data_IF_638801746874
#
_entry.id   IF_638801746874
#
_cell.length_a   1.000
_cell.length_b   1.000
_cell.length_c   1.000
_cell.angle_alpha   90.00
_cell.angle_beta   90.00
_cell.angle_gamma   90.00
#
_symmetry.space_group_name_H-M   'P 1'
#
loop_
_entity.id
_entity.type
_entity.pdbx_description
1 polymer ?
#
# COMPACT_ATOMS: atom_id res chain seq x y z
N UNK A 1 -15.52 -12.04 -18.76
CA UNK A 1 -14.05 -11.87 -17.67
C UNK A 1 -13.22 -11.97 -19.35
N UNK A 2 -12.18 -10.47 -18.95
CA UNK A 2 -11.18 -10.61 -19.90
C UNK A 2 -10.26 -11.25 -19.41
N UNK A 3 -9.17 -12.18 -20.55
CA UNK A 3 -8.28 -13.06 -19.63
C UNK A 3 -7.17 -12.21 -19.54
N UNK A 4 -6.62 -12.49 -18.32
CA UNK A 4 -5.54 -12.18 -17.24
C UNK A 4 -4.32 -12.04 -18.43
N UNK A 5 -3.51 -10.89 -18.40
CA UNK A 5 -2.28 -11.17 -19.64
C UNK A 5 -1.43 -11.78 -19.68
N UNK A 6 -1.12 -12.35 -20.46
CA UNK A 6 0.23 -13.16 -20.02
C UNK A 6 1.03 -13.03 -19.20
N UNK A 7 1.20 -13.70 -18.08
CA UNK A 7 2.05 -12.98 -17.24
C UNK A 7 3.78 -13.24 -17.60
N UNK A 8 4.18 -12.40 -18.13
CA UNK A 8 5.68 -12.97 -18.68
C UNK A 8 6.56 -13.22 -17.51
N UNK A 9 7.63 -13.94 -17.35
CA UNK A 9 8.38 -14.85 -16.07
C UNK A 9 9.47 -13.50 -15.42
N UNK A 10 9.63 -13.09 -14.25
CA UNK A 10 10.11 -12.08 -13.86
C UNK A 10 11.26 -11.60 -14.25
N UNK A 11 12.04 -12.81 -14.74
CA UNK A 11 13.66 -12.66 -15.30
C UNK A 11 13.43 -12.16 -16.94
N UNK A 12 11.98 -12.06 -17.58
CA UNK A 12 12.14 -11.71 -18.65
C UNK A 12 11.92 -10.45 -18.51
N UNK A 13 11.27 -9.46 -17.84
CA UNK A 13 11.15 -8.70 -17.51
C UNK A 13 12.30 -7.98 -16.96
N UNK A 14 12.92 -8.34 -16.09
CA UNK A 14 14.26 -7.77 -15.64
C UNK A 14 15.48 -7.66 -17.07
N UNK A 15 15.38 -8.80 -17.78
CA UNK A 15 15.87 -8.34 -19.00
C UNK A 15 15.72 -7.38 -19.70
N UNK A 16 14.45 -7.35 -20.19
CA UNK A 16 14.05 -6.39 -20.80
C UNK A 16 14.30 -4.82 -20.46
N UNK A 17 14.35 -4.54 -19.40
CA UNK A 17 14.45 -3.55 -18.56
C UNK A 17 15.81 -3.45 -18.64
N UNK A 18 16.96 -3.62 -18.29
CA UNK A 18 18.20 -3.93 -19.02
C UNK A 18 18.68 -2.87 -20.34
N UNK A 19 17.78 -4.36 -21.17
CA UNK A 19 17.94 -3.68 -22.72
C UNK A 19 17.31 -2.34 -22.85
N UNK A 20 16.37 -1.85 -22.42
CA UNK A 20 15.25 -0.87 -22.75
C UNK A 20 16.35 0.56 -22.35
N UNK A 21 16.96 0.26 -20.71
CA UNK A 21 17.53 1.20 -20.22
C UNK A 21 19.23 1.46 -21.15
N UNK A 22 19.93 0.85 -21.71
CA UNK A 22 21.41 0.67 -22.40
C UNK A 22 20.51 1.17 -23.90
N UNK A 23 19.54 1.40 -24.22
CA UNK A 23 18.99 1.82 -25.28
C UNK A 23 18.35 3.35 -24.69
N UNK A 24 18.16 3.91 -23.64
CA UNK A 24 17.70 5.44 -23.34
C UNK A 24 16.60 4.93 -23.99
N UNK A 25 15.74 3.76 -23.92
CA UNK A 25 14.49 3.74 -24.25
C UNK A 25 14.20 3.84 -23.00
N UNK A 26 13.90 5.46 -21.80
CA UNK A 26 13.09 5.54 -20.55
C UNK A 26 11.70 5.48 -20.75
N UNK A 27 11.09 5.91 -21.85
CA UNK A 27 9.83 6.12 -21.66
C UNK A 27 8.80 4.34 -21.93
N UNK A 28 9.32 3.61 -22.73
CA UNK A 28 8.81 2.29 -22.78
C UNK A 28 9.75 1.47 -21.55
N UNK A 29 10.50 1.54 -20.70
CA UNK A 29 10.60 1.12 -19.57
C UNK A 29 10.11 1.77 -18.48
N UNK A 30 9.24 2.43 -18.28
CA UNK A 30 8.28 3.23 -17.74
C UNK A 30 7.24 2.29 -17.68
N UNK A 31 6.54 2.15 -18.98
CA UNK A 31 5.10 1.58 -19.51
C UNK A 31 5.50 -0.11 -18.88
N UNK A 32 6.55 -0.49 -18.83
CA UNK A 32 6.85 -1.70 -18.71
C UNK A 32 6.87 -1.69 -16.72
N UNK A 33 7.42 -1.31 -16.34
CA UNK A 33 7.39 -0.87 -15.07
C UNK A 33 5.63 -0.87 -14.45
N UNK A 34 4.97 0.02 -14.98
CA UNK A 34 3.67 0.30 -14.80
C UNK A 34 2.78 -1.13 -15.05
N UNK A 35 3.03 -1.72 -16.04
CA UNK A 35 2.34 -2.98 -16.61
C UNK A 35 2.77 -3.84 -15.80
N UNK A 36 4.03 -4.43 -14.70
CA UNK A 36 4.40 -5.18 -14.07
C UNK A 36 3.84 -4.95 -12.41
N UNK A 37 3.48 -3.80 -12.39
CA UNK A 37 2.97 -3.09 -11.11
C UNK A 37 1.33 -4.11 -11.16
N UNK A 38 0.71 -4.07 -12.15
CA UNK A 38 -0.88 -4.73 -11.89
C UNK A 38 -1.05 -5.57 -12.17
N UNK A 39 0.32 -6.62 -12.31
CA UNK A 39 0.39 -8.19 -12.30
C UNK A 39 -0.11 -8.97 -10.76
N UNK A 40 -0.79 -9.84 -11.11
CA UNK A 40 -1.07 -10.50 -10.07
C UNK A 40 -0.46 -10.29 -8.72
N UNK A 41 -0.29 -10.08 -7.33
CA UNK A 41 0.28 -9.67 -6.20
C UNK A 41 1.35 -10.27 -5.91
N UNK A 42 1.22 -12.08 -6.07
CA UNK A 42 2.26 -13.08 -6.02
C UNK A 42 3.02 -12.67 -7.17
N UNK A 43 3.14 -12.17 -7.86
CA UNK A 43 4.87 -11.98 -8.82
C UNK A 43 5.80 -10.95 -8.29
N UNK A 44 4.75 -10.01 -7.09
CA UNK A 44 5.85 -8.76 -6.74
C UNK A 44 7.66 -9.05 -6.18
N UNK A 45 7.25 -10.14 -5.13
CA UNK A 45 8.65 -10.13 -4.49
C UNK A 45 9.52 -11.43 -5.42
N UNK A 46 9.12 -12.31 -6.70
CA UNK A 46 9.61 -12.47 -7.71
C UNK A 46 10.68 -11.51 -8.54
N UNK A 47 9.11 -10.39 -8.49
CA UNK A 47 10.08 -9.36 -9.71
C UNK A 47 10.70 -8.44 -8.58
N UNK A 48 10.96 -8.30 -7.41
CA UNK A 48 11.73 -7.41 -6.64
C UNK A 48 13.39 -8.33 -6.33
N UNK A 49 13.33 -9.95 -6.30
CA UNK A 49 14.58 -10.62 -6.29
C UNK A 49 15.21 -10.48 -7.83
N UNK A 50 14.48 -10.22 -8.42
CA UNK A 50 14.57 -10.53 -10.06
C UNK A 50 15.32 -9.38 -10.52
N UNK A 51 14.94 -8.04 -10.06
CA UNK A 51 15.50 -6.33 -10.21
C UNK A 51 16.39 -6.17 -9.19
N UNK A 52 16.41 -6.95 -8.16
CA UNK A 52 17.56 -7.08 -7.33
C UNK A 52 19.14 -7.45 -7.99
N UNK A 53 18.91 -8.40 -8.51
CA UNK A 53 20.07 -9.27 -9.27
C UNK A 53 20.21 -8.75 -10.24
N UNK A 54 19.72 -7.98 -10.98
CA UNK A 54 19.91 -7.08 -12.72
C UNK A 54 20.77 -5.91 -12.28
N UNK A 55 20.32 -5.29 -10.85
CA UNK A 55 21.12 -3.75 -10.18
C UNK A 55 20.27 -2.68 -10.09
N UNK A 56 18.56 -3.29 -10.48
CA UNK A 56 17.85 -2.09 -10.90
C UNK A 56 16.96 -2.08 -9.44
N UNK A 57 17.59 -1.56 -8.79
CA UNK A 57 17.27 -0.87 -7.65
C UNK A 57 16.06 0.15 -7.25
N UNK A 58 16.56 0.94 -8.74
CA UNK A 58 15.91 2.60 -8.85
C UNK A 58 14.28 2.35 -9.63
N UNK A 59 14.29 0.53 -10.87
CA UNK A 59 13.31 0.31 -11.41
C UNK A 59 11.91 -0.49 -10.64
N UNK A 60 13.01 -0.87 -9.24
CA UNK A 60 11.98 -1.14 -8.13
C UNK A 60 11.62 -0.59 -7.57
N UNK A 61 11.68 0.64 -7.17
CA UNK A 61 11.02 1.32 -6.22
C UNK A 61 9.94 2.37 -7.35
N UNK A 62 10.68 2.35 -8.79
CA UNK A 62 9.60 3.29 -9.33
C UNK A 62 7.98 1.96 -9.72
N UNK A 63 8.54 1.22 -9.67
CA UNK A 63 7.18 -0.13 -9.84
C UNK A 63 6.80 -0.07 -8.81
N UNK A 64 6.79 -0.10 -6.99
CA UNK A 64 6.52 -0.09 -5.71
C UNK A 64 5.36 1.61 -5.82
N UNK A 65 5.94 2.60 -6.30
CA UNK A 65 5.36 3.75 -6.81
C UNK A 65 4.11 3.79 -7.66
N UNK A 66 4.01 3.10 -8.56
CA UNK A 66 3.30 2.54 -9.62
C UNK A 66 2.06 1.79 -8.87
N UNK A 67 2.53 0.64 -7.79
CA UNK A 67 1.74 0.07 -7.07
C UNK A 67 0.84 0.95 -6.23
N UNK A 68 1.57 1.70 -5.25
CA UNK A 68 1.02 2.37 -4.69
C UNK A 68 -0.46 3.13 -4.97
N UNK A 69 -0.61 3.37 -6.49
CA UNK A 69 -1.77 3.92 -7.09
C UNK A 69 -2.84 2.89 -7.11
N UNK A 70 -2.52 1.82 -7.08
CA UNK A 70 -3.33 0.66 -7.94
C UNK A 70 -4.79 1.18 -7.21
N UNK A 71 -6.02 0.16 -7.29
CA UNK A 71 -6.85 0.16 -6.29
C UNK A 71 -7.01 -0.26 -5.54
N UNK A 72 -7.97 -0.15 -4.57
CA UNK A 72 -7.57 -0.39 -2.90
C UNK A 72 -7.19 -1.67 -2.60
N UNK A 73 -8.39 -2.79 -2.94
CA UNK A 73 -8.35 -4.37 -2.89
C UNK A 73 -6.73 -4.89 -3.90
N UNK A 74 -6.26 -4.06 -4.77
CA UNK A 74 -4.97 -4.41 -5.35
C UNK A 74 -4.17 -4.15 -4.68
N UNK A 75 -3.76 -2.50 -4.22
CA UNK A 75 -3.10 -2.22 -3.09
C UNK A 75 -2.83 -3.14 -1.77
N UNK A 76 -3.76 -3.87 -1.34
CA UNK A 76 -3.72 -4.56 -0.03
C UNK A 76 -2.84 -5.77 -0.44
N UNK A 77 -3.98 -6.20 -1.56
CA UNK A 77 -2.71 -7.63 -2.15
C UNK A 77 -1.52 -7.56 -2.41
N UNK A 78 -1.00 -6.79 -3.03
CA UNK A 78 0.46 -6.40 -3.11
C UNK A 78 0.89 -6.58 -1.94
N UNK A 79 0.55 -5.19 -1.00
CA UNK A 79 1.03 -5.47 0.46
C UNK A 79 1.16 -7.15 1.27
N UNK A 80 -0.09 -7.28 1.09
CA UNK A 80 0.29 -9.06 1.84
C UNK A 80 1.41 -9.70 1.17
N UNK A 81 1.33 -9.47 0.27
CA UNK A 81 2.78 -10.56 -0.93
C UNK A 81 3.42 -10.24 -0.68
N UNK A 82 3.72 -8.93 -0.05
CA UNK A 82 5.34 -8.35 0.25
C UNK A 82 5.73 -8.64 1.45
N UNK A 83 4.62 -8.90 2.25
CA UNK A 83 4.75 -8.82 4.05
C UNK A 83 5.03 -10.22 4.17
N UNK A 84 3.91 -11.33 2.98
CA UNK A 84 3.80 -12.71 3.37
C UNK A 84 5.36 -13.37 2.75
N UNK A 85 6.06 -13.11 1.80
CA UNK A 85 7.36 -12.42 1.32
C UNK A 85 8.36 -12.44 2.19
N UNK A 86 8.20 -11.53 3.42
CA UNK A 86 9.01 -11.39 4.52
C UNK A 86 10.28 -9.72 3.90
N UNK A 87 9.37 -9.26 2.92
CA UNK A 87 10.04 -8.07 2.29
C UNK A 87 9.52 -7.07 3.20
N UNK A 88 9.48 -6.89 4.22
CA UNK A 88 8.52 -5.68 5.55
C UNK A 88 8.57 -4.36 4.99
N UNK A 89 10.40 -4.40 4.63
CA UNK A 89 10.38 -2.51 4.37
C UNK A 89 9.92 -2.04 2.89
N UNK A 90 9.62 -3.35 2.01
CA UNK A 90 9.37 -2.58 1.02
C UNK A 90 7.65 -2.79 0.96
N UNK A 91 6.92 -3.51 1.08
CA UNK A 91 5.55 -3.43 2.32
C UNK A 91 5.22 -2.33 3.40
N UNK A 92 6.28 -1.32 3.88
CA UNK A 92 6.48 -0.75 4.43
C UNK A 92 6.33 0.68 3.88
N UNK A 93 7.26 0.70 2.77
CA UNK A 93 7.32 1.60 1.31
C UNK A 93 5.87 2.07 0.99
N UNK A 94 5.48 0.62 0.59
CA UNK A 94 4.09 0.77 -0.26
C UNK A 94 3.13 1.23 0.38
N UNK A 95 2.90 1.02 1.63
CA UNK A 95 1.60 1.56 2.83
C UNK A 95 2.04 3.01 2.76
N UNK A 96 3.26 3.31 3.06
CA UNK A 96 3.27 4.69 3.53
C UNK A 96 2.75 5.32 2.10
N UNK A 97 3.35 5.13 1.22
CA UNK A 97 2.78 5.54 -0.15
C UNK A 97 1.39 5.85 -0.54
N UNK A 98 0.71 4.74 -0.07
CA UNK A 98 -0.80 4.52 -0.27
C UNK A 98 -1.74 5.08 0.87
N UNK A 99 -0.98 6.11 1.65
CA UNK A 99 -1.75 7.24 2.47
C UNK A 99 -2.35 8.33 1.67
N UNK A 100 -1.97 8.72 0.96
CA UNK A 100 -2.10 9.81 0.04
C UNK A 100 -3.61 10.12 -0.50
N UNK A 101 -3.89 9.04 -0.77
CA UNK A 101 -5.44 8.42 -0.96
C UNK A 101 -6.58 9.18 -0.34
N UNK A 102 -7.62 9.28 -0.96
CA UNK A 102 -9.13 9.57 -0.36
C UNK A 102 -9.06 8.61 0.73
N UNK A 103 -9.50 8.95 2.39
CA UNK A 103 -10.11 8.41 3.13
C UNK A 103 -10.78 6.96 3.10
N UNK A 104 -11.71 7.55 2.22
CA UNK A 104 -12.21 5.74 1.96
C UNK A 104 -11.62 4.51 0.98
N UNK A 105 -10.55 5.16 0.21
CA UNK A 105 -9.61 4.19 -0.04
C UNK A 105 -8.86 3.47 0.91
N UNK A 106 -8.65 4.45 1.69
CA UNK A 106 -7.53 3.96 2.33
C UNK A 106 -8.22 3.20 3.74
N UNK A 107 -9.57 3.05 3.99
CA UNK A 107 -10.24 2.68 4.49
C UNK A 107 -10.59 1.41 4.12
N UNK A 108 -10.84 0.89 2.91
CA UNK A 108 -11.35 -0.02 1.98
C UNK A 108 -10.12 -1.47 2.12
N UNK A 109 -8.90 -0.18 1.80
CA UNK A 109 -7.17 -0.84 1.83
C UNK A 109 -8.16 -1.99 3.43
N UNK A 110 -7.01 -0.94 4.23
CA UNK A 110 -7.48 -1.64 5.45
C UNK A 110 -7.87 -2.51 5.76
N UNK A 111 -9.58 -2.87 5.26
CA UNK A 111 -10.25 -3.89 5.62
C UNK A 111 -10.27 -4.79 4.89
N UNK A 112 -9.82 -4.50 3.41
CA UNK A 112 -9.43 -5.81 2.61
C UNK A 112 -8.54 -6.83 3.42
N UNK A 113 -7.09 -5.65 3.87
CA UNK A 113 -5.70 -6.23 4.48
C UNK A 113 -6.49 -7.52 5.91
N UNK A 114 -7.36 -6.96 6.71
CA UNK A 114 -7.90 -7.30 7.51
C UNK A 114 -8.62 -8.60 7.10
N UNK A 115 -9.80 -8.46 6.32
CA UNK A 115 -10.27 -9.58 5.59
C UNK A 115 -9.46 -11.06 4.94
N UNK A 116 -8.10 -10.36 4.58
CA UNK A 116 -7.43 -11.69 4.35
C UNK A 116 -6.44 -11.88 5.24
N UNK A 117 -6.73 -11.60 6.77
CA UNK A 117 -5.51 -12.30 7.70
C UNK A 117 -4.86 -11.56 8.15
N UNK A 118 -4.28 -10.47 7.64
CA UNK A 118 -3.39 -9.77 7.02
C UNK A 118 -3.21 -8.10 8.24
N UNK A 119 -3.60 -8.27 9.76
CA UNK A 119 -3.91 -7.45 10.35
C UNK A 119 -2.81 -6.12 11.00
N UNK A 120 -1.58 -6.92 10.73
CA UNK A 120 -0.23 -6.19 11.28
C UNK A 120 -0.16 -5.20 9.86
N UNK A 121 -0.56 -5.60 8.64
CA UNK A 121 -0.38 -4.38 7.60
C UNK A 121 -1.32 -3.74 7.24
N UNK A 122 -2.68 -3.39 8.18
CA UNK A 122 -3.46 -3.00 8.36
C UNK A 122 -3.34 -2.16 9.47
N UNK A 123 -2.78 -2.57 10.63
CA UNK A 123 -2.33 -1.49 11.30
C UNK A 123 -1.35 -0.48 10.93
N UNK A 124 -0.35 -1.17 10.47
CA UNK A 124 1.10 -0.59 9.37
C UNK A 124 0.63 0.62 8.40
N UNK A 125 -0.93 0.57 7.61
CA UNK A 125 -1.15 1.42 6.96
C UNK A 125 -2.06 2.63 7.48
N UNK A 126 -3.07 1.92 8.96
CA UNK A 126 -3.37 2.91 9.60
C UNK A 126 -2.42 3.95 10.21
N UNK A 127 -1.44 3.32 10.72
CA UNK A 127 -0.55 3.67 11.47
C UNK A 127 0.37 5.09 10.53
N UNK A 128 0.33 5.05 9.97
CA UNK A 128 1.12 5.62 8.61
C UNK A 128 0.20 6.84 8.04
N UNK A 129 -1.57 6.40 8.35
CA UNK A 129 -2.60 7.27 7.74
C UNK A 129 -2.30 8.23 9.11
N UNK A 130 -2.89 8.01 10.14
CA UNK A 130 -2.96 9.02 11.57
C UNK A 130 -1.77 9.67 11.71
N UNK A 131 -0.68 9.88 11.15
CA UNK A 131 0.71 10.65 11.57
C UNK A 131 0.62 11.62 10.62
N UNK A 132 -0.04 11.28 9.37
CA UNK A 132 -0.01 12.94 8.27
C UNK A 132 -1.21 12.94 7.68
N UNK A 133 -2.52 12.21 8.13
CA UNK A 133 -3.50 12.85 7.70
C UNK A 133 -4.27 13.60 9.26
N UNK A 134 -4.92 14.58 8.98
CA UNK A 134 -5.63 14.85 10.05
C UNK A 134 -6.74 14.10 10.91
N UNK A 135 -7.16 14.53 12.52
CA UNK A 135 -8.40 13.90 12.96
C UNK A 135 -9.75 13.55 12.66
N UNK A 136 -9.91 15.11 11.69
CA UNK A 136 -11.35 15.04 10.96
C UNK A 136 -11.20 13.65 9.65
N UNK A 137 -10.41 13.51 9.36
CA UNK A 137 -9.85 12.91 8.11
C UNK A 137 -9.82 11.07 8.78
N UNK A 138 -9.57 10.95 9.87
CA UNK A 138 -9.13 9.82 10.24
C UNK A 138 -10.77 9.15 10.88
N UNK A 139 -11.24 9.86 11.53
CA UNK A 139 -12.77 9.90 12.08
C UNK A 139 -13.83 9.53 10.51
N UNK A 140 -13.53 10.26 9.61
CA UNK A 140 -14.15 10.31 8.52
C UNK A 140 -14.09 8.24 7.70
N UNK A 141 -12.63 8.51 8.24
CA UNK A 141 -11.91 6.46 7.53
C UNK A 141 -12.48 5.88 8.39
N UNK A 142 -12.89 6.12 9.95
CA UNK A 142 -13.30 4.96 10.64
C UNK A 142 -14.78 4.86 10.79
N UNK A 143 -15.82 5.89 9.97
CA UNK A 143 -17.21 5.29 9.77
C UNK A 143 -17.50 3.99 8.49
N UNK A 144 -16.73 3.82 8.20
CA UNK A 144 -16.92 2.82 6.95
C UNK A 144 -16.62 1.02 7.47
N UNK A 145 -16.03 1.59 8.40
CA UNK A 145 -16.15 0.19 9.48
C UNK A 145 -15.56 0.87 11.29
N UNK A 146 -16.47 1.53 11.99
CA UNK A 146 -16.31 1.86 12.90
C UNK A 146 -15.81 0.83 14.36
N UNK A 147 -16.64 -0.03 14.28
CA UNK A 147 -15.78 -1.44 15.18
C UNK A 147 -14.96 -1.95 15.03
N UNK A 148 -14.58 -1.85 13.66
CA UNK A 148 -13.29 -2.34 13.64
C UNK A 148 -11.72 -1.66 13.14
N UNK A 149 -12.02 -0.49 12.65
CA UNK A 149 -11.35 0.79 12.51
C UNK A 149 -11.09 1.49 13.60
N UNK A 150 -11.96 2.13 14.31
CA UNK A 150 -11.73 2.71 15.29
C UNK A 150 -10.92 2.46 16.38
N UNK A 151 -10.81 0.96 17.33
CA UNK A 151 -9.72 0.83 17.93
C UNK A 151 -8.18 0.62 17.46
N UNK A 152 -8.23 0.32 16.20
CA UNK A 152 -7.06 0.39 15.80
C UNK A 152 -6.30 1.92 15.47
N UNK A 153 -7.13 2.92 15.09
CA UNK A 153 -6.82 4.12 14.60
C UNK A 153 -6.70 5.01 15.94
N UNK A 154 -7.12 4.89 17.21
CA UNK A 154 -7.14 4.79 18.39
C UNK A 154 -5.46 4.65 19.08
N UNK A 155 -5.43 3.02 18.75
CA UNK A 155 -4.31 2.73 19.25
C UNK A 155 -2.87 3.44 18.82
N UNK A 156 -3.41 3.45 16.85
CA UNK A 156 -2.04 3.87 16.05
C UNK A 156 -1.67 5.61 16.41
N UNK A 157 -2.63 5.89 17.24
CA UNK A 157 -2.63 7.44 17.21
C UNK A 157 -1.90 7.67 19.26
N UNK A 158 -2.34 7.02 19.69
CA UNK A 158 -1.60 6.59 21.10
C UNK A 158 -0.04 6.44 20.92
N UNK A 159 0.27 5.88 20.03
CA UNK A 159 1.63 5.25 19.91
C UNK A 159 2.37 6.75 19.54
N UNK A 160 1.48 8.15 18.74
CA UNK A 160 2.59 9.32 18.33
C UNK A 160 2.56 10.18 19.79
N UNK A 161 3.73 11.24 19.52
CA UNK A 161 3.96 12.25 20.57
C UNK A 161 2.65 12.91 20.18
N UNK A 162 2.75 14.04 21.47
CA UNK A 162 1.26 15.15 21.21
C UNK A 162 0.25 14.82 21.68
N UNK A 163 -0.99 15.42 21.16
CA UNK A 163 -2.20 15.27 21.66
C UNK A 163 -2.92 14.31 20.32
N UNK A 164 -2.35 13.66 19.27
CA UNK A 164 -3.13 12.64 18.71
C UNK A 164 -4.09 12.12 19.01
N UNK A 165 -3.81 11.13 19.89
CA UNK A 165 -4.84 10.26 20.63
C UNK A 165 -5.90 11.13 21.07
N UNK A 166 -5.65 12.38 21.97
CA UNK A 166 -7.00 13.36 22.48
C UNK A 166 -7.83 13.82 21.10
N UNK A 167 -7.18 14.43 20.33
CA UNK A 167 -7.48 15.07 18.95
C UNK A 167 -8.47 13.73 18.15
N UNK A 168 -8.15 13.37 18.12
CA UNK A 168 -8.87 11.87 17.27
C UNK A 168 -10.05 11.38 18.18
N UNK A 169 -9.86 11.49 19.40
CA UNK A 169 -11.19 10.95 20.43
C UNK A 169 -12.14 11.75 20.06
N UNK A 170 -11.90 13.18 19.85
CA UNK A 170 -12.85 14.69 20.06
C UNK A 170 -13.34 14.62 18.73
N UNK A 171 -12.56 14.06 17.69
CA UNK A 171 -13.17 13.83 16.61
C UNK A 171 -14.32 12.73 16.27
N UNK A 172 -13.60 11.71 16.60
CA UNK A 172 -14.96 10.87 17.15
C UNK A 172 -16.22 11.00 17.82
N UNK A 173 -16.05 11.66 18.69
CA UNK A 173 -16.79 11.80 19.12
C UNK A 173 -17.87 12.89 18.19
N UNK A 174 -17.39 14.28 17.75
CA UNK A 174 -17.77 15.16 16.83
C UNK A 174 -18.37 14.34 15.99
N UNK A 175 -18.04 13.18 15.47
CA UNK A 175 -18.65 12.25 14.25
C UNK A 175 -19.79 11.56 14.69
N UNK A 176 -20.07 11.55 16.12
CA UNK A 176 -20.87 10.32 16.42
C UNK A 176 -20.45 9.02 16.70
N UNK A 177 -19.36 8.94 16.07
CA UNK A 177 -19.38 7.28 15.91
C UNK A 177 -18.71 6.75 17.21
N UNK A 178 -18.17 7.18 18.48
CA UNK A 178 -18.05 7.01 19.63
C UNK A 178 -19.00 7.87 20.35
N UNK A 179 -19.45 7.43 22.23
CA UNK A 179 -19.95 8.67 22.97
C UNK A 179 -19.46 9.30 23.19
N UNK A 180 -20.60 10.73 23.63
CA UNK A 180 -19.46 12.01 24.26
C UNK A 180 -18.71 11.56 25.58
#
# INVERSE_FOLDING_TARGET
MAPAPPTRPPRAVAAELLALRAQGRTGEAHALLCQAAAWPAGQLPHLAAELARAGLAADWNTLLWEAASLPPVQLAAAAAALGEAGREADCDALLRQGVSRPASEVADAALALGAAGRAREADALLGAFVRVRTAEEAAALARHDPQWLTPRLLQAAGLLPGARHRDLLHALRVAGIIPA
#
